data_IF_089156359164
#
_entry.id   IF_089156359164
#
_cell.length_a   1.000
_cell.length_b   1.000
_cell.length_c   1.000
_cell.angle_alpha   90.00
_cell.angle_beta   90.00
_cell.angle_gamma   90.00
#
_symmetry.space_group_name_H-M   'P 1'
#
loop_
_entity.id
_entity.type
_entity.pdbx_description
1 polymer ?
#
# COMPACT_ATOMS: atom_id res chain seq x y z
N UNK A 1 1.42 -38.37 25.43
CA UNK A 1 2.31 -37.81 24.15
C UNK A 1 1.82 -37.24 22.83
N UNK A 2 2.14 -35.67 23.12
CA UNK A 2 1.63 -35.02 22.03
C UNK A 2 2.52 -34.36 20.76
N UNK A 3 1.97 -35.07 19.75
CA UNK A 3 2.97 -35.22 18.33
C UNK A 3 2.84 -34.10 18.13
N UNK A 4 4.16 -33.25 18.10
CA UNK A 4 4.72 -32.01 17.43
C UNK A 4 4.37 -31.67 15.96
N UNK A 5 2.84 -31.20 15.36
CA UNK A 5 2.54 -31.09 14.19
C UNK A 5 3.98 -30.60 13.47
N UNK A 6 4.28 -31.26 11.93
CA UNK A 6 5.61 -30.30 11.77
C UNK A 6 5.46 -28.85 11.03
N UNK A 7 5.55 -27.93 11.66
CA UNK A 7 4.75 -26.35 11.20
C UNK A 7 5.16 -26.17 10.20
N UNK A 8 4.23 -25.99 8.99
CA UNK A 8 4.51 -25.68 8.14
C UNK A 8 4.82 -24.43 8.03
N UNK A 9 6.08 -24.55 6.97
CA UNK A 9 7.46 -23.33 7.03
C UNK A 9 6.60 -21.89 6.48
N UNK A 10 6.33 -21.08 7.44
CA UNK A 10 5.41 -19.70 7.28
C UNK A 10 5.97 -19.28 5.76
N UNK A 11 5.86 -18.54 4.59
CA UNK A 11 6.30 -18.08 3.39
C UNK A 11 6.04 -16.75 3.68
N UNK A 12 7.12 -16.12 3.70
CA UNK A 12 8.06 -14.48 3.74
C UNK A 12 7.36 -13.91 2.62
N UNK A 13 6.99 -12.80 3.09
CA UNK A 13 6.82 -11.61 1.71
C UNK A 13 7.62 -10.05 2.25
N UNK A 14 8.47 -9.68 1.42
CA UNK A 14 8.65 -8.42 1.71
C UNK A 14 8.12 -7.33 1.30
N UNK A 15 6.79 -6.35 1.55
CA UNK A 15 6.92 -5.19 0.77
C UNK A 15 8.02 -3.99 1.49
N UNK A 16 8.11 -3.30 -0.17
CA UNK A 16 8.35 -1.86 -0.19
C UNK A 16 7.72 -0.82 -0.31
N UNK A 17 7.46 0.29 0.32
CA UNK A 17 6.70 1.32 0.33
C UNK A 17 7.56 2.68 0.49
N UNK A 18 6.92 3.95 -0.06
CA UNK A 18 7.68 4.98 -0.54
C UNK A 18 7.91 5.83 1.18
N UNK A 19 6.54 5.72 1.47
CA UNK A 19 6.58 6.44 2.96
C UNK A 19 6.67 6.20 4.35
N UNK A 20 6.07 6.79 5.25
CA UNK A 20 5.66 5.99 6.40
C UNK A 20 4.12 6.14 6.08
N UNK A 21 3.54 7.28 5.64
CA UNK A 21 2.41 6.83 5.20
C UNK A 21 1.86 5.99 4.79
N UNK A 22 2.12 5.15 3.79
CA UNK A 22 2.16 4.14 2.98
C UNK A 22 2.35 2.80 3.89
N UNK A 23 2.89 3.00 4.70
CA UNK A 23 3.42 1.91 6.05
C UNK A 23 2.33 2.02 6.95
N UNK A 24 1.92 2.93 7.11
CA UNK A 24 0.77 3.11 8.50
C UNK A 24 -0.64 2.85 8.06
N UNK A 25 -0.70 2.90 6.27
CA UNK A 25 -1.67 2.62 5.54
C UNK A 25 -1.97 1.13 5.68
N UNK A 26 -0.44 0.49 5.32
CA UNK A 26 -0.69 -1.25 5.09
C UNK A 26 -0.82 -1.60 6.62
N UNK A 27 -0.06 -0.95 7.23
CA UNK A 27 -0.21 -1.59 8.86
C UNK A 27 -1.64 -1.84 9.29
N UNK A 28 -2.56 -1.07 8.95
CA UNK A 28 -3.73 -0.75 9.44
C UNK A 28 -4.69 -1.58 8.12
N UNK A 29 -4.26 -1.86 7.42
CA UNK A 29 -5.18 -2.93 6.51
C UNK A 29 -4.35 -4.06 7.08
N UNK A 30 -3.42 -4.27 6.93
CA UNK A 30 -2.91 -5.71 7.68
C UNK A 30 -3.84 -5.88 8.64
N UNK A 31 -3.81 -5.00 9.99
CA UNK A 31 -4.33 -5.48 11.43
C UNK A 31 -5.67 -6.01 11.54
N UNK A 32 -6.36 -4.33 11.00
CA UNK A 32 -7.47 -4.40 10.93
C UNK A 32 -8.90 -4.95 10.09
N UNK A 33 -7.82 -5.08 8.37
CA UNK A 33 -8.95 -5.25 7.66
C UNK A 33 -8.82 -6.76 7.43
N UNK A 34 -7.56 -7.17 7.88
CA UNK A 34 -7.30 -8.41 7.22
C UNK A 34 -7.11 -9.33 8.57
N UNK A 35 -7.20 -9.19 9.63
CA UNK A 35 -6.86 -9.36 10.76
C UNK A 35 -5.29 -10.32 11.09
N UNK A 36 -4.17 -9.47 10.85
CA UNK A 36 -3.09 -10.04 10.99
C UNK A 36 -2.99 -9.67 12.24
N UNK A 37 -1.64 -10.26 12.91
CA UNK A 37 -1.03 -10.26 13.91
C UNK A 37 0.19 -9.37 13.73
N UNK A 38 0.11 -8.48 14.73
CA UNK A 38 1.55 -7.36 14.61
C UNK A 38 2.47 -8.26 15.25
N UNK A 39 4.04 -8.14 14.84
CA UNK A 39 4.59 -8.61 15.41
C UNK A 39 5.80 -7.61 15.73
N UNK A 40 5.12 -6.71 16.55
CA UNK A 40 5.99 -5.44 17.36
C UNK A 40 6.66 -6.38 18.34
N UNK A 41 8.01 -5.87 18.42
CA UNK A 41 8.88 -5.96 19.66
C UNK A 41 9.39 -7.11 19.26
N UNK A 42 9.31 -7.81 18.05
CA UNK A 42 10.05 -9.12 17.75
C UNK A 42 11.76 -8.52 16.94
N UNK A 43 12.54 -8.89 17.99
CA UNK A 43 14.11 -8.31 17.94
C UNK A 43 14.47 -9.15 16.65
N UNK A 44 13.94 -10.58 16.00
CA UNK A 44 14.79 -10.32 14.46
C UNK A 44 14.57 -9.45 13.53
N UNK A 45 13.29 -8.39 13.54
CA UNK A 45 13.41 -7.38 12.92
C UNK A 45 14.60 -6.30 12.97
N UNK A 46 15.19 -5.68 11.93
CA UNK A 46 15.82 -4.42 11.59
C UNK A 46 14.96 -3.63 12.08
N UNK A 47 15.48 -2.46 12.41
CA UNK A 47 14.93 -1.21 13.02
C UNK A 47 14.29 -0.42 11.62
N UNK A 48 13.01 -0.29 12.16
CA UNK A 48 12.44 0.16 10.58
C UNK A 48 11.85 -0.45 9.42
N UNK A 49 11.85 -2.25 9.81
CA UNK A 49 10.95 -3.07 9.46
C UNK A 49 9.94 -3.04 10.42
N UNK A 50 8.66 -3.45 9.87
CA UNK A 50 6.96 -3.68 10.08
C UNK A 50 7.19 -5.15 9.71
N UNK A 51 6.66 -6.18 11.03
CA UNK A 51 6.37 -7.35 10.88
C UNK A 51 5.04 -7.87 10.91
N UNK A 52 4.06 -8.29 10.09
CA UNK A 52 2.77 -8.91 10.90
C UNK A 52 2.88 -10.62 9.95
N UNK A 53 1.95 -11.41 10.81
CA UNK A 53 1.66 -12.67 10.18
C UNK A 53 -0.10 -12.41 9.79
N UNK A 54 -0.36 -12.92 8.95
CA UNK A 54 -1.53 -13.65 8.50
C UNK A 54 -1.46 -14.91 7.98
N UNK A 55 -1.87 -15.83 8.68
CA UNK A 55 -2.41 -16.97 8.54
C UNK A 55 -0.58 -17.43 8.46
N UNK A 56 -0.52 -18.44 7.50
CA UNK A 56 0.54 -18.74 7.10
C UNK A 56 1.72 -18.09 6.51
N UNK A 57 1.44 -16.93 6.00
CA UNK A 57 2.04 -15.68 5.64
C UNK A 57 2.78 -14.89 6.90
N UNK A 58 3.91 -14.81 6.45
CA UNK A 58 4.92 -13.77 7.56
C UNK A 58 4.96 -12.45 6.66
N UNK A 59 5.14 -11.32 6.75
CA UNK A 59 4.78 -10.17 5.98
C UNK A 59 5.56 -8.87 6.43
N UNK A 60 6.70 -8.80 5.77
CA UNK A 60 7.72 -7.45 6.19
C UNK A 60 7.35 -6.24 5.13
N UNK A 61 6.99 -5.07 6.09
CA UNK A 61 7.02 -3.91 5.78
C UNK A 61 7.99 -2.40 5.84
N UNK A 62 8.72 -2.51 5.12
CA UNK A 62 9.88 -1.51 4.72
C UNK A 62 9.47 -0.21 4.64
N UNK A 63 9.68 0.89 5.03
CA UNK A 63 9.44 2.08 4.96
C UNK A 63 10.43 2.84 4.38
N UNK A 64 10.92 3.13 2.95
CA UNK A 64 11.98 3.51 2.38
C UNK A 64 12.48 4.94 2.16
N UNK A 65 11.81 5.86 2.64
CA UNK A 65 12.18 7.41 2.47
C UNK A 65 11.73 7.86 1.23
N UNK A 66 11.28 7.80 0.53
CA UNK A 66 10.49 8.03 -0.38
C UNK A 66 10.25 6.83 -1.87
N UNK A 67 10.30 6.76 -2.70
CA UNK A 67 10.24 6.50 -4.55
C UNK A 67 11.28 5.78 -4.56
N UNK A 68 12.43 6.55 -4.63
CA UNK A 68 13.70 5.98 -4.49
C UNK A 68 14.98 4.68 -3.95
N UNK A 69 14.36 5.16 -2.25
CA UNK A 69 14.47 3.89 -1.40
C UNK A 69 13.94 3.05 -1.66
N UNK A 70 12.26 3.00 -2.05
CA UNK A 70 11.55 2.02 -2.11
C UNK A 70 11.91 0.91 -3.28
N UNK A 71 12.68 1.52 -4.49
CA UNK A 71 13.03 1.05 -5.54
C UNK A 71 14.22 0.54 -5.33
N UNK A 72 15.38 1.05 -4.76
CA UNK A 72 16.72 0.68 -4.42
C UNK A 72 16.33 -0.44 -3.41
N UNK A 73 15.58 -0.35 -2.81
CA UNK A 73 15.66 -1.44 -1.38
C UNK A 73 14.66 -2.68 -2.27
N UNK A 74 14.01 -2.38 -3.06
CA UNK A 74 12.97 -3.99 -4.16
C UNK A 74 14.69 -4.32 -4.48
N UNK A 75 14.99 -3.64 -5.49
CA UNK A 75 16.09 -4.03 -5.96
C UNK A 75 17.15 -4.51 -5.41
N UNK A 76 17.67 -4.36 -4.66
CA UNK A 76 18.70 -5.04 -3.28
C UNK A 76 18.39 -6.21 -3.22
N UNK A 77 16.84 -6.68 -2.69
CA UNK A 77 15.98 -7.56 -2.68
C UNK A 77 15.83 -8.60 -3.64
N UNK A 78 15.87 -8.32 -4.60
CA UNK A 78 15.70 -8.91 -6.14
C UNK A 78 17.26 -9.81 -6.31
N UNK A 79 18.23 -9.11 -5.92
CA UNK A 79 19.89 -9.52 -6.07
C UNK A 79 20.21 -10.50 -5.17
N UNK A 80 19.23 -10.36 -3.88
CA UNK A 80 19.19 -11.31 -2.61
C UNK A 80 18.09 -12.40 -2.64
N UNK A 81 17.29 -12.57 -3.79
CA UNK A 81 16.23 -13.67 -3.41
C UNK A 81 16.52 -14.99 -3.78
N UNK A 82 17.79 -15.36 -4.03
CA UNK A 82 18.18 -16.48 -3.86
C UNK A 82 18.64 -17.18 -2.63
N UNK A 83 19.02 -16.14 -1.67
CA UNK A 83 20.13 -16.43 -0.78
C UNK A 83 18.96 -16.19 0.75
N UNK A 84 18.10 -15.20 0.36
CA UNK A 84 17.24 -15.09 1.28
C UNK A 84 15.54 -16.15 1.43
N UNK A 85 15.10 -16.31 0.14
CA UNK A 85 14.17 -17.34 -0.09
C UNK A 85 12.68 -16.82 -0.65
N UNK A 86 12.58 -15.41 -0.58
CA UNK A 86 10.78 -14.95 -0.32
C UNK A 86 9.98 -15.56 -0.78
N UNK A 87 8.60 -15.55 -0.51
CA UNK A 87 7.80 -16.14 -1.17
C UNK A 87 7.30 -15.34 -2.16
N UNK A 88 7.29 -14.04 -1.95
CA UNK A 88 7.26 -12.79 -3.05
C UNK A 88 7.99 -11.48 -2.60
N UNK A 89 8.13 -10.80 -3.51
CA UNK A 89 8.67 -9.08 -3.26
C UNK A 89 7.33 -8.40 -3.97
N UNK A 90 6.82 -7.32 -3.19
CA UNK A 90 6.38 -6.14 -3.45
C UNK A 90 6.72 -4.85 -3.61
N UNK A 91 6.21 -3.96 -4.27
CA UNK A 91 6.49 -2.80 -4.35
C UNK A 91 4.99 -1.75 -4.50
N UNK A 92 5.13 -0.77 -3.22
CA UNK A 92 3.97 0.24 -3.22
C UNK A 92 4.38 1.15 -3.55
N UNK A 93 4.26 1.97 -4.30
CA UNK A 93 4.12 3.34 -5.03
C UNK A 93 2.60 4.28 -5.44
N UNK A 94 3.71 5.69 -5.13
CA UNK A 94 2.50 6.74 -5.65
C UNK A 94 2.87 6.36 -7.26
N UNK A 95 1.75 6.98 -7.96
CA UNK A 95 1.90 7.68 -9.94
C UNK A 95 1.27 8.78 -9.73
N UNK A 96 1.78 9.88 -8.88
CA UNK A 96 1.20 11.05 -9.26
C UNK A 96 1.22 11.67 -10.49
N UNK A 97 1.75 11.35 -12.28
CA UNK A 97 1.39 11.32 -12.66
C UNK A 97 0.62 10.36 -13.98
N UNK A 98 0.27 9.50 -13.06
CA UNK A 98 -1.19 8.65 -14.21
C UNK A 98 -1.79 9.44 -14.41
N UNK A 99 -2.66 9.50 -15.74
CA UNK A 99 -4.03 10.04 -15.66
C UNK A 99 -5.04 9.21 -15.20
N UNK A 100 -5.42 8.14 -15.02
CA UNK A 100 -6.28 7.37 -14.36
C UNK A 100 -5.57 5.51 -13.91
N UNK A 101 -6.37 5.05 -13.36
CA UNK A 101 -6.13 3.69 -12.52
C UNK A 101 -5.35 2.80 -13.72
N UNK A 102 -5.49 2.37 -15.11
CA UNK A 102 -4.91 2.04 -15.81
C UNK A 102 -3.60 2.12 -16.19
N UNK A 103 -3.26 3.15 -17.06
CA UNK A 103 -1.37 4.07 -16.42
C UNK A 103 -1.14 4.14 -15.49
N UNK A 104 -1.64 3.84 -14.12
CA UNK A 104 -1.03 3.89 -13.17
C UNK A 104 -0.27 2.29 -13.10
N UNK A 105 -1.45 1.61 -12.93
CA UNK A 105 -0.66 0.08 -13.30
C UNK A 105 -0.37 -0.09 -14.05
N UNK A 106 -0.19 0.03 -15.60
CA UNK A 106 0.78 0.17 -16.36
C UNK A 106 2.37 0.23 -16.19
N UNK A 107 2.53 1.77 -15.61
CA UNK A 107 3.68 2.31 -15.22
C UNK A 107 3.98 1.62 -14.00
N UNK A 108 3.71 1.11 -13.09
CA UNK A 108 4.27 0.03 -11.53
C UNK A 108 4.63 -1.23 -12.67
N UNK A 109 3.94 -1.84 -13.13
CA UNK A 109 4.17 -2.83 -14.07
C UNK A 109 5.71 -2.70 -14.98
N UNK A 110 5.54 -1.75 -15.48
CA UNK A 110 7.24 -1.78 -16.51
C UNK A 110 7.91 -1.33 -15.45
N UNK A 111 8.01 -0.72 -14.22
CA UNK A 111 8.67 -0.24 -13.28
C UNK A 111 9.09 -1.66 -12.89
N UNK A 112 8.69 -2.67 -12.73
CA UNK A 112 9.06 -4.29 -11.66
C UNK A 112 9.55 -4.76 -13.29
N UNK A 113 8.98 -4.55 -14.94
CA UNK A 113 9.82 -5.03 -15.83
C UNK A 113 11.28 -4.67 -15.92
N UNK A 114 11.27 -3.59 -16.13
CA UNK A 114 13.14 -2.31 -15.75
C UNK A 114 13.37 -3.34 -15.34
N UNK A 115 13.30 -3.27 -13.65
CA UNK A 115 13.94 -3.49 -12.47
C UNK A 115 14.27 -5.27 -12.92
N UNK A 116 13.95 -6.13 -13.36
CA UNK A 116 13.44 -7.85 -13.55
C UNK A 116 14.18 -8.03 -14.72
N UNK A 117 14.26 -6.91 -15.84
CA UNK A 117 14.47 -7.78 -16.95
C UNK A 117 15.83 -8.61 -17.25
N UNK A 118 16.98 -8.08 -16.17
CA UNK A 118 18.16 -8.62 -16.66
C UNK A 118 18.49 -9.48 -15.42
N UNK A 119 17.69 -10.09 -15.08
CA UNK A 119 17.40 -11.37 -13.57
C UNK A 119 17.39 -12.79 -14.81
N UNK A 120 18.19 -13.82 -14.47
CA UNK A 120 17.70 -14.57 -15.07
C UNK A 120 16.78 -15.23 -13.86
N UNK A 121 15.84 -16.13 -15.02
CA UNK A 121 14.51 -17.34 -14.91
C UNK A 121 13.73 -15.98 -14.33
N UNK A 122 13.59 -14.81 -14.60
CA UNK A 122 12.34 -13.55 -15.11
C UNK A 122 11.85 -14.39 -15.78
N UNK A 123 10.18 -14.30 -15.73
CA UNK A 123 9.00 -14.21 -16.73
C UNK A 123 8.06 -12.98 -16.69
N UNK A 124 8.43 -12.49 -17.57
CA UNK A 124 7.64 -11.05 -17.68
C UNK A 124 6.11 -11.11 -17.59
N UNK A 125 5.52 -11.97 -18.21
CA UNK A 125 3.72 -12.23 -18.54
C UNK A 125 3.19 -12.28 -16.83
N UNK A 126 4.06 -13.66 -16.03
CA UNK A 126 3.49 -13.88 -14.53
C UNK A 126 4.33 -13.08 -13.87
N UNK A 127 5.26 -12.29 -14.39
CA UNK A 127 5.80 -11.35 -13.07
C UNK A 127 6.62 -12.38 -12.08
N UNK A 128 7.01 -13.54 -12.34
CA UNK A 128 8.05 -14.50 -11.08
C UNK A 128 9.22 -14.02 -11.80
N UNK A 129 9.82 -14.57 -10.28
CA UNK A 129 11.46 -14.88 -10.85
C UNK A 129 11.84 -16.15 -10.20
N UNK A 130 12.29 -17.47 -10.89
CA UNK A 130 12.81 -18.45 -10.49
C UNK A 130 13.95 -18.30 -9.91
N UNK A 131 14.62 -18.52 -9.11
CA UNK A 131 15.64 -18.22 -8.09
C UNK A 131 16.35 -19.68 -8.09
N UNK A 132 15.67 -20.84 -8.07
CA UNK A 132 16.55 -22.29 -8.06
C UNK A 132 15.55 -23.40 -8.51
N UNK A 133 15.81 -24.54 -8.63
CA UNK A 133 15.29 -25.60 -9.59
C UNK A 133 13.76 -25.86 -8.48
N UNK A 134 13.39 -25.50 -7.33
CA UNK A 134 12.71 -25.56 -6.15
C UNK A 134 11.79 -24.08 -5.91
N UNK A 135 12.30 -22.85 -6.11
CA UNK A 135 11.76 -21.65 -5.83
C UNK A 135 11.68 -20.53 -6.41
N UNK A 136 10.46 -19.82 -6.23
CA UNK A 136 9.89 -19.10 -7.31
C UNK A 136 9.72 -18.05 -6.61
N UNK A 137 9.45 -16.33 -6.89
CA UNK A 137 9.28 -15.49 -6.07
C UNK A 137 8.45 -14.96 -7.11
N UNK A 138 7.25 -14.40 -6.52
CA UNK A 138 5.81 -13.42 -6.95
C UNK A 138 6.52 -11.95 -7.23
N UNK A 139 6.64 -11.14 -7.71
CA UNK A 139 6.73 -9.40 -7.84
C UNK A 139 5.62 -9.07 -8.06
N UNK A 140 5.24 -8.28 -7.02
CA UNK A 140 3.73 -7.90 -6.93
C UNK A 140 3.85 -5.98 -7.36
N UNK A 141 3.28 -5.44 -7.74
CA UNK A 141 3.18 -4.03 -7.80
C UNK A 141 2.01 -3.75 -7.28
N UNK A 142 1.60 -2.88 -6.68
CA UNK A 142 1.25 -2.19 -5.38
C UNK A 142 1.03 -0.74 -5.85
N UNK A 143 -0.32 -0.10 -6.49
CA UNK A 143 -0.28 1.61 -6.88
C UNK A 143 -1.38 2.35 -6.06
N UNK A 144 -1.08 3.03 -5.38
CA UNK A 144 -2.03 3.82 -5.00
C UNK A 144 -2.64 4.59 -5.98
N UNK A 145 -4.00 4.06 -6.40
CA UNK A 145 -4.53 5.00 -7.56
C UNK A 145 -6.54 4.79 -6.58
N UNK A 146 -7.66 5.50 -7.73
CA UNK A 146 -8.41 5.72 -7.28
C UNK A 146 -9.08 5.86 -8.52
N UNK A 147 -10.18 5.19 -8.71
CA UNK A 147 -11.02 4.95 -9.98
C UNK A 147 -12.15 6.00 -9.92
N UNK A 148 -12.25 6.87 -8.81
CA UNK A 148 -13.48 7.99 -8.82
C UNK A 148 -12.60 9.06 -10.10
N UNK A 149 -13.82 9.35 -10.56
CA UNK A 149 -13.63 10.53 -11.63
C UNK A 149 -13.07 11.65 -10.64
N UNK A 150 -12.62 12.55 -11.50
CA UNK A 150 -11.90 13.71 -11.44
C UNK A 150 -13.59 14.58 -10.68
N UNK A 151 -12.91 15.25 -9.64
CA UNK A 151 -14.05 15.92 -9.02
C UNK A 151 -13.25 17.02 -8.28
N UNK A 152 -13.77 18.75 -8.26
CA UNK A 152 -13.13 19.29 -7.42
C UNK A 152 -12.84 19.41 -6.24
N UNK A 153 -14.03 18.26 -5.57
CA UNK A 153 -13.66 18.11 -4.22
C UNK A 153 -12.58 17.20 -4.08
N UNK A 154 -11.64 16.72 -4.69
CA UNK A 154 -10.91 15.07 -4.24
C UNK A 154 -9.51 16.04 -5.01
N UNK A 155 -8.43 15.33 -4.27
CA UNK A 155 -7.04 15.40 -5.06
C UNK A 155 -7.18 15.08 -5.89
N UNK A 156 -6.43 15.44 -7.12
CA UNK A 156 -6.24 15.36 -8.35
C UNK A 156 -5.36 14.09 -8.62
N UNK A 157 -4.38 14.16 -8.27
CA UNK A 157 -3.00 13.05 -8.16
C UNK A 157 -3.32 11.30 -7.58
N UNK A 158 -2.97 10.97 -8.68
CA UNK A 158 -3.49 9.49 -8.10
C UNK A 158 -2.30 9.17 -7.34
N UNK A 159 -2.38 9.03 -6.35
CA UNK A 159 -1.61 8.38 -4.79
C UNK A 159 -2.39 8.31 -3.54
N UNK A 160 -2.35 7.82 -2.47
CA UNK A 160 -2.56 7.55 -1.16
C UNK A 160 -3.61 8.55 -0.73
N UNK A 161 -3.16 9.68 -1.01
CA UNK A 161 -4.00 10.47 -0.26
C UNK A 161 -5.45 10.58 -0.80
N UNK A 162 -5.45 10.50 -2.26
CA UNK A 162 -6.83 10.72 -3.43
C UNK A 162 -7.33 9.55 -3.00
N UNK A 163 -7.18 8.40 -3.05
CA UNK A 163 -8.16 7.22 -2.63
C UNK A 163 -7.94 7.35 -0.76
N UNK A 164 -7.38 8.04 -0.27
CA UNK A 164 -8.55 7.89 1.33
C UNK A 164 -9.11 9.07 1.69
N UNK A 165 -8.94 10.38 0.80
CA UNK A 165 -10.00 11.71 0.58
C UNK A 165 -11.25 11.50 -0.38
N UNK A 166 -11.38 10.20 -0.98
CA UNK A 166 -12.13 9.43 -1.32
C UNK A 166 -13.23 8.62 -0.71
N UNK A 167 -12.86 7.76 -0.41
CA UNK A 167 -13.56 7.12 0.61
C UNK A 167 -14.01 7.97 1.70
N UNK A 168 -13.08 9.00 2.30
CA UNK A 168 -13.76 9.86 3.23
C UNK A 168 -15.14 10.63 3.07
N UNK A 169 -14.79 11.39 1.60
CA UNK A 169 -15.77 11.77 0.72
C UNK A 169 -17.37 11.17 0.69
N UNK A 170 -17.38 10.02 0.45
CA UNK A 170 -17.93 8.86 0.04
C UNK A 170 -18.49 8.20 1.59
N UNK A 171 -18.00 8.35 3.01
CA UNK A 171 -18.48 8.07 4.16
C UNK A 171 -19.17 8.94 4.73
N UNK A 172 -18.66 10.26 4.78
CA UNK A 172 -19.02 11.56 4.84
C UNK A 172 -19.23 12.64 4.03
N UNK A 173 -20.43 12.89 3.55
CA UNK A 173 -20.83 13.34 1.79
C UNK A 173 -20.64 14.84 2.18
N UNK A 174 -21.38 15.55 3.50
CA UNK A 174 -21.17 16.82 3.76
C UNK A 174 -19.42 17.33 3.81
N UNK A 175 -18.55 16.33 4.12
CA UNK A 175 -17.43 16.57 4.76
C UNK A 175 -16.69 17.68 3.35
N UNK A 176 -16.62 17.03 1.88
CA UNK A 176 -15.74 17.17 0.83
C UNK A 176 -16.33 18.69 0.57
N UNK A 177 -17.62 18.62 0.23
CA UNK A 177 -17.64 20.20 0.11
C UNK A 177 -17.24 21.21 1.20
N UNK A 178 -17.03 21.22 2.72
CA UNK A 178 -16.94 21.69 3.64
C UNK A 178 -15.60 22.08 3.44
N UNK A 179 -14.96 21.20 3.67
CA UNK A 179 -13.29 21.75 2.86
C UNK A 179 -13.01 22.44 1.55
N UNK A 180 -13.70 22.03 0.82
CA UNK A 180 -13.43 22.72 -0.66
C UNK A 180 -13.74 24.09 -0.30
N UNK A 181 -14.69 24.56 0.30
CA UNK A 181 -15.19 25.55 1.07
C UNK A 181 -14.78 26.31 1.51
N UNK A 182 -13.91 25.92 2.47
CA UNK A 182 -12.79 26.54 3.68
C UNK A 182 -11.55 26.60 2.76
N UNK A 183 -11.29 25.64 1.91
CA UNK A 183 -9.85 26.12 1.25
C UNK A 183 -10.11 27.43 0.25
N UNK A 184 -11.27 27.21 -0.21
CA UNK A 184 -11.57 29.11 -1.36
C UNK A 184 -11.47 30.21 -0.87
N UNK A 185 -12.09 29.84 0.75
CA UNK A 185 -11.95 31.17 1.61
C UNK A 185 -10.39 31.83 1.82
N UNK A 186 -10.12 31.17 1.65
CA UNK A 186 -8.02 31.47 2.58
C UNK A 186 -7.86 32.78 1.54
N UNK A 187 -7.34 33.40 2.42
CA UNK A 187 -6.84 34.66 2.05
C UNK A 187 -5.91 34.55 0.75
N UNK A 188 -4.88 33.41 0.95
CA UNK A 188 -3.95 32.65 -0.03
C UNK A 188 -4.45 31.71 -0.43
N UNK A 189 -5.38 31.30 -1.49
CA UNK A 189 -5.53 29.80 -1.87
C UNK A 189 -4.57 29.39 -2.51
N UNK A 190 -4.62 27.59 -2.45
CA UNK A 190 -3.14 27.15 -2.97
C UNK A 190 -3.21 27.86 -4.64
N UNK A 191 -2.33 28.08 -5.10
CA UNK A 191 -1.88 28.22 -5.98
C UNK A 191 -1.50 27.59 -7.75
N UNK A 192 -0.98 26.21 -7.18
CA UNK A 192 -0.91 25.33 -8.21
C UNK A 192 -1.81 23.70 -7.78
N UNK A 193 -1.72 23.08 -8.85
CA UNK A 193 -2.82 21.75 -8.49
C UNK A 193 -2.11 21.35 -7.60
N UNK A 194 -0.39 21.18 -7.22
CA UNK A 194 0.24 20.10 -6.52
C UNK A 194 -0.17 20.42 -4.90
N UNK A 195 -0.14 21.47 -5.14
CA UNK A 195 0.31 22.52 -3.50
C UNK A 195 -1.92 22.31 -2.95
N UNK A 196 -2.82 22.94 -4.22
CA UNK A 196 -4.23 22.12 -4.04
C UNK A 196 -4.64 20.53 -2.97
N UNK A 197 -4.01 19.44 -4.00
CA UNK A 197 -3.73 18.47 -4.07
C UNK A 197 -3.41 17.72 -2.42
N UNK A 198 -2.34 18.45 -1.77
CA UNK A 198 -1.85 18.34 -0.39
C UNK A 198 -2.60 19.14 0.28
N UNK A 199 -2.79 20.22 -0.08
CA UNK A 199 -3.77 20.89 1.00
C UNK A 199 -5.16 20.50 0.93
N UNK A 200 -5.74 19.96 -0.08
CA UNK A 200 -7.08 19.43 0.37
C UNK A 200 -6.63 17.51 1.30
N UNK A 201 -6.34 16.80 0.85
CA UNK A 201 -5.61 15.75 1.95
C UNK A 201 -5.14 16.35 3.24
N UNK A 202 -4.57 17.21 3.94
CA UNK A 202 -4.09 17.63 4.94
C UNK A 202 -5.63 18.27 5.92
N UNK A 203 -6.18 19.10 4.98
CA UNK A 203 -7.41 19.76 6.16
C UNK A 203 -8.39 18.79 5.92
N UNK A 204 -8.49 17.21 5.21
CA UNK A 204 -9.32 16.45 5.71
C UNK A 204 -8.72 15.68 7.13
N UNK A 205 -7.57 15.04 6.83
CA UNK A 205 -6.92 14.81 7.84
C UNK A 205 -7.29 15.54 9.58
N UNK A 206 -6.62 16.60 9.28
CA UNK A 206 -7.01 17.70 10.29
C UNK A 206 -8.08 17.81 11.02
N UNK A 207 -8.76 17.73 10.15
CA UNK A 207 -10.50 18.33 10.97
C UNK A 207 -10.88 16.33 11.72
N UNK A 208 -10.44 15.36 10.73
CA UNK A 208 -10.59 13.74 10.97
C UNK A 208 -9.72 13.03 12.62
N UNK A 209 -8.43 13.65 12.90
CA UNK A 209 -7.78 12.95 13.75
C UNK A 209 -7.22 14.10 14.56
N UNK A 210 -7.92 15.14 14.97
CA UNK A 210 -7.27 15.97 15.59
C UNK A 210 -6.18 16.30 16.80
N UNK A 211 -6.20 14.83 17.12
CA UNK A 211 -5.51 14.17 18.54
C UNK A 211 -4.36 13.39 18.48
N UNK A 212 -4.25 12.59 17.32
CA UNK A 212 -3.19 11.37 17.29
C UNK A 212 -2.29 11.94 16.38
N UNK A 213 -2.19 13.13 15.86
CA UNK A 213 -1.48 13.46 14.48
C UNK A 213 -1.71 13.03 13.25
N UNK A 214 -0.58 13.38 12.34
CA UNK A 214 -0.77 13.03 11.13
C UNK A 214 -0.37 11.80 10.34
N UNK A 215 0.83 10.35 11.36
CA UNK A 215 1.45 9.78 11.07
C UNK A 215 0.38 8.75 11.71
N UNK A 216 -0.45 8.94 12.44
CA UNK A 216 -1.55 7.56 12.95
C UNK A 216 -2.79 7.72 12.41
N UNK A 217 -3.17 8.63 11.13
CA UNK A 217 -4.48 8.76 10.22
C UNK A 217 -4.52 7.86 9.65
N UNK A 218 -3.50 7.43 9.10
CA UNK A 218 -3.46 6.39 7.71
C UNK A 218 -3.74 4.95 8.26
N UNK A 219 -3.49 4.40 9.48
CA UNK A 219 -3.96 3.45 9.99
C UNK A 219 -4.89 3.68 10.64
N UNK A 220 -5.52 4.47 11.18
CA UNK A 220 -6.66 4.33 12.11
C UNK A 220 -7.87 4.51 11.41
N UNK A 221 -7.87 5.07 10.38
CA UNK A 221 -9.25 4.72 9.33
C UNK A 221 -9.33 3.60 9.24
N UNK A 222 -8.77 2.40 9.53
CA UNK A 222 -9.14 0.87 9.63
C UNK A 222 -9.39 0.71 10.97
N UNK A 223 -9.80 1.17 11.77
CA UNK A 223 -10.04 0.47 12.96
C UNK A 223 -11.05 1.71 13.58
N UNK A 224 -11.11 2.96 13.14
CA UNK A 224 -11.92 3.56 13.86
C UNK A 224 -13.42 4.26 13.21
N UNK A 225 -13.47 3.85 12.09
CA UNK A 225 -14.41 4.64 11.16
C UNK A 225 -14.64 2.99 10.25
N UNK A 226 -16.13 2.68 10.51
CA UNK A 226 -16.32 1.40 9.52
C UNK A 226 -16.74 1.39 8.36
N UNK A 227 -17.69 2.71 7.95
CA UNK A 227 -17.93 3.26 6.69
C UNK A 227 -16.93 3.82 5.80
N UNK A 228 -15.82 4.67 6.45
CA UNK A 228 -14.28 4.85 5.76
C UNK A 228 -13.80 3.45 5.38
N UNK A 229 -13.79 2.74 6.57
CA UNK A 229 -13.30 1.20 5.80
C UNK A 229 -14.10 0.82 4.77
N UNK A 230 -15.18 0.79 4.35
CA UNK A 230 -16.19 0.04 4.51
C UNK A 230 -15.63 1.02 2.68
N UNK A 231 -15.58 1.96 2.62
CA UNK A 231 -15.82 2.65 1.31
C UNK A 231 -14.07 2.69 0.58
N UNK A 232 -13.14 2.58 1.46
CA UNK A 232 -11.88 2.00 0.99
C UNK A 232 -11.53 0.54 0.09
N UNK A 233 -12.11 -0.15 1.22
CA UNK A 233 -12.64 -1.33 0.74
C UNK A 233 -12.86 -1.56 -0.56
N UNK A 234 -13.99 -1.34 -0.82
CA UNK A 234 -14.16 -0.79 -2.82
C UNK A 234 -13.26 -0.64 -3.84
N UNK A 235 -12.63 0.19 -3.08
CA UNK A 235 -11.31 0.90 -3.92
C UNK A 235 -9.63 0.10 -3.81
N UNK A 236 -9.46 -0.74 -2.97
CA UNK A 236 -8.60 -1.91 -3.13
C UNK A 236 -8.07 -2.85 -4.10
N UNK A 237 -9.08 -3.21 -4.82
CA UNK A 237 -9.36 -3.73 -6.20
C UNK A 237 -8.65 -2.93 -7.20
N UNK A 238 -8.38 -1.45 -7.18
CA UNK A 238 -7.73 -0.79 -8.43
C UNK A 238 -6.14 -1.02 -8.17
N UNK A 239 -5.86 -1.16 -6.53
CA UNK A 239 -4.48 -0.50 -6.28
C UNK A 239 -3.61 -2.06 -6.85
N UNK A 240 -4.08 -3.11 -6.84
CA UNK A 240 -3.14 -4.50 -6.99
C UNK A 240 -2.58 -4.92 -5.45
N UNK A 241 -3.58 -4.53 -4.69
CA UNK A 241 -3.90 -5.41 -3.69
C UNK A 241 -4.36 -6.57 -3.44
N UNK A 242 -5.32 -6.58 -4.25
CA UNK A 242 -6.04 -8.26 -4.90
C UNK A 242 -4.98 -8.94 -5.50
N UNK A 243 -3.74 -8.70 -6.11
CA UNK A 243 -3.24 -9.48 -6.76
C UNK A 243 -2.02 -9.66 -5.45
N UNK A 244 -1.36 -9.26 -4.76
CA UNK A 244 -0.90 -9.42 -3.53
C UNK A 244 -1.43 -10.43 -2.55
N UNK A 245 -2.88 -10.49 -2.25
CA UNK A 245 -3.78 -11.37 -1.69
C UNK A 245 -4.26 -12.32 -2.44
N UNK A 246 -3.88 -12.62 -3.39
CA UNK A 246 -4.50 -13.73 -4.25
C UNK A 246 -2.97 -14.56 -4.56
N UNK A 247 -1.53 -13.47 -4.50
CA UNK A 247 -0.41 -14.09 -4.59
C UNK A 247 -0.21 -14.71 -3.13
N UNK A 248 -0.59 -14.67 -2.05
CA UNK A 248 -0.57 -14.84 -0.52
C UNK A 248 -1.39 -16.16 -0.34
N UNK A 249 -1.84 -16.38 -1.47
CA UNK A 249 -3.36 -17.45 -1.03
C UNK A 249 -4.07 -17.03 -0.17
N UNK A 250 -4.44 -15.31 -0.09
CA UNK A 250 -5.72 -14.77 1.09
C UNK A 250 -6.98 -14.20 0.21
N UNK A 251 -7.68 -14.80 0.46
CA UNK A 251 -8.97 -14.30 0.19
C UNK A 251 -9.40 -13.01 0.97
N UNK A 252 -9.86 -11.72 -0.02
CA UNK A 252 -9.91 -10.31 -0.17
C UNK A 252 -11.00 -10.54 0.88
N UNK A 253 -11.34 -9.38 1.44
CA UNK A 253 -12.75 -9.57 2.87
C UNK A 253 -13.62 -8.63 1.32
N UNK A 254 -13.42 -8.22 0.60
CA UNK A 254 -13.96 -7.66 -0.41
C UNK A 254 -14.54 -8.73 -1.57
N UNK A 255 -14.12 -9.76 -2.11
CA UNK A 255 -14.45 -10.80 -2.44
C UNK A 255 -15.77 -11.68 -2.20
N UNK A 256 -16.08 -11.37 -1.05
CA UNK A 256 -17.52 -11.93 -0.48
C UNK A 256 -18.22 -10.88 -0.95
#
# INVERSE_FOLDING_TARGET
>A
MTTAVAGCASSLWKLYCEGYHDRDFLAGLFEHALGARSLKGDPSFKKGVFGYELGSQRVEIHASGGKKGASDGFEAQLKQAGAVRPAGLVICLDEDDACDVDDARRRARERILRMAERLPGFDPETLRLRTSADHEVALVPVTWCCADPSDPVLPQRQNLERLMVAALCEAHPKRGPAVATWLAARPRPPDDDASRSKSFSWSHMAGWFPSPGGNRFFGAVWSDDIEVRAALIKRMAATGVDALLTAMGVTPPWSR
#
